data_IF_899717875768
#
_entry.id   IF_899717875768
#
_cell.length_a   1.000
_cell.length_b   1.000
_cell.length_c   1.000
_cell.angle_alpha   90.00
_cell.angle_beta   90.00
_cell.angle_gamma   90.00
#
_symmetry.space_group_name_H-M   'P 1'
#
loop_
_entity.id
_entity.type
_entity.pdbx_description
1 polymer ?
#
# COMPACT_ATOMS: atom_id res chain seq x y z
N UNK A 1 10.15 12.40 14.44
CA UNK A 1 9.79 13.00 12.75
C UNK A 1 9.62 12.11 11.91
N UNK A 2 8.22 12.27 11.29
CA UNK A 2 7.39 10.85 10.68
C UNK A 2 7.30 9.83 11.02
N UNK A 3 6.48 9.44 11.81
CA UNK A 3 5.81 8.15 11.95
C UNK A 3 5.44 7.42 10.30
N UNK A 4 6.18 5.91 9.90
CA UNK A 4 6.17 5.62 9.03
C UNK A 4 4.97 4.96 8.54
N UNK A 5 4.19 5.18 9.20
CA UNK A 5 2.23 4.74 8.54
C UNK A 5 2.40 4.17 7.33
N UNK A 6 2.67 3.18 7.18
CA UNK A 6 2.73 2.25 5.88
C UNK A 6 0.76 1.86 6.27
N UNK A 7 -0.09 2.34 5.34
CA UNK A 7 -1.13 1.84 5.60
C UNK A 7 -1.28 0.83 4.19
N UNK A 8 -2.29 -0.14 5.14
CA UNK A 8 -2.88 -1.32 4.19
C UNK A 8 -4.42 -1.31 3.59
N UNK A 9 -4.75 -1.51 2.32
CA UNK A 9 -5.84 -1.19 1.59
C UNK A 9 -6.20 -2.43 0.96
N UNK A 10 -7.23 -3.30 1.04
CA UNK A 10 -7.50 -4.52 0.02
C UNK A 10 -8.27 -4.16 -1.03
N UNK A 11 -8.31 -4.58 -2.32
CA UNK A 11 -8.99 -3.97 -3.06
C UNK A 11 -9.33 -5.54 -4.42
N UNK A 12 -10.27 -5.89 -4.05
CA UNK A 12 -10.27 -7.56 -4.03
C UNK A 12 -9.33 -8.46 -3.76
N UNK A 13 -8.36 -9.02 -5.23
CA UNK A 13 -7.11 -9.65 -5.13
C UNK A 13 -5.58 -9.06 -4.58
N UNK A 14 -6.09 -7.47 -4.66
CA UNK A 14 -5.13 -6.98 -4.51
C UNK A 14 -4.52 -6.39 -2.85
N UNK A 15 -3.20 -6.23 -2.68
CA UNK A 15 -2.73 -5.65 -1.09
C UNK A 15 -2.21 -4.37 -2.09
N UNK A 16 -2.64 -3.05 -1.14
CA UNK A 16 -1.80 -2.21 -1.62
C UNK A 16 -0.88 -1.31 -0.49
N UNK A 17 0.20 -0.34 -0.43
CA UNK A 17 0.75 -0.49 0.50
C UNK A 17 0.83 1.43 -0.12
N UNK A 18 0.55 2.35 1.09
CA UNK A 18 0.09 3.26 0.23
C UNK A 18 0.19 4.21 1.80
N UNK A 19 0.71 5.79 1.15
CA UNK A 19 0.57 6.75 2.87
C UNK A 19 -0.48 7.25 2.50
N UNK A 20 -0.67 8.33 3.43
CA UNK A 20 -1.77 9.39 3.77
C UNK A 20 -1.19 10.21 4.36
N UNK A 21 -1.20 12.04 3.63
CA UNK A 21 -1.08 13.22 3.65
C UNK A 21 -1.78 13.76 3.84
N UNK A 22 -2.29 13.82 5.06
CA UNK A 22 -3.54 14.58 5.59
C UNK A 22 -3.39 16.08 5.17
N UNK A 23 -2.26 16.60 5.55
CA UNK A 23 -1.82 18.05 5.44
C UNK A 23 -2.49 18.79 3.87
N UNK A 24 -1.77 17.95 2.86
CA UNK A 24 -2.47 18.48 1.33
C UNK A 24 -3.27 17.32 0.83
N UNK A 25 -3.96 17.20 1.27
CA UNK A 25 -5.23 15.80 0.89
C UNK A 25 -4.68 14.81 -0.39
N UNK A 26 -3.50 14.15 0.28
CA UNK A 26 -2.60 13.70 -1.15
C UNK A 26 -2.50 12.03 -0.28
N UNK A 27 -2.75 11.22 -1.53
CA UNK A 27 -3.14 9.69 -1.28
C UNK A 27 -1.61 9.28 -2.18
N UNK A 28 -0.17 8.78 -1.90
CA UNK A 28 0.96 8.31 -2.47
C UNK A 28 0.91 6.86 -2.31
N UNK A 29 1.03 6.01 -3.56
CA UNK A 29 0.84 4.47 -3.58
C UNK A 29 2.63 3.96 -3.87
N UNK A 30 2.79 3.24 -3.00
CA UNK A 30 3.79 2.66 -2.89
C UNK A 30 3.65 1.53 -3.46
N UNK A 31 3.23 0.67 -3.32
CA UNK A 31 3.37 -0.81 -3.80
C UNK A 31 1.83 -1.51 -4.10
N UNK A 32 1.70 -2.08 -5.16
CA UNK A 32 0.30 -3.12 -5.79
C UNK A 32 1.12 -4.59 -5.70
N UNK A 33 0.52 -5.04 -4.93
CA UNK A 33 0.57 -6.98 -5.11
C UNK A 33 -0.55 -7.69 -5.20
N UNK A 34 -0.79 -8.46 -6.53
CA UNK A 34 -1.79 -9.63 -6.35
C UNK A 34 -1.49 -10.50 -5.15
N UNK A 35 -2.59 -11.09 -4.33
CA UNK A 35 -2.28 -12.31 -3.43
C UNK A 35 -2.07 -13.38 -4.16
N UNK A 36 -1.50 -13.67 -5.07
CA UNK A 36 -1.17 -14.95 -5.71
C UNK A 36 0.59 -14.34 -5.80
N UNK A 37 0.66 -13.54 -6.88
CA UNK A 37 2.51 -13.25 -6.69
C UNK A 37 3.24 -12.99 -5.07
N UNK A 38 2.54 -13.18 -4.14
CA UNK A 38 3.11 -13.28 -2.49
C UNK A 38 3.63 -15.07 -2.64
N UNK A 39 3.03 -15.66 -3.61
CA UNK A 39 3.87 -16.87 -3.47
C UNK A 39 4.18 -17.67 -4.57
N UNK A 40 4.48 -16.75 -5.85
CA UNK A 40 4.71 -16.61 -6.62
C UNK A 40 6.81 -16.28 -6.79
N UNK A 41 7.41 -16.22 -6.05
CA UNK A 41 8.73 -16.23 -6.01
C UNK A 41 9.44 -17.74 -5.47
N UNK A 42 9.56 -18.21 -7.05
CA UNK A 42 10.90 -19.07 -7.33
C UNK A 42 11.67 -18.52 -7.96
#
# INVERSE_FOLDING_TARGET
>A
MGSEHAWRLRIGNYRVIYNVFASVLVVEIIRIAHRKDVYQNR
#
